data_IF_485451701927
#
_entry.id   IF_485451701927
#
_cell.length_a   1.000
_cell.length_b   1.000
_cell.length_c   1.000
_cell.angle_alpha   90.00
_cell.angle_beta   90.00
_cell.angle_gamma   90.00
#
_symmetry.space_group_name_H-M   'P 1'
#
loop_
_entity.id
_entity.type
_entity.pdbx_description
1 polymer ?
#
# COMPACT_ATOMS: atom_id res chain seq x y z
N UNK A 1 1.95 -14.69 -11.79
CA UNK A 1 2.22 -13.53 -10.94
C UNK A 1 3.29 -13.33 -9.90
N UNK A 2 3.58 -14.54 -9.56
CA UNK A 2 4.61 -14.28 -8.29
C UNK A 2 6.59 -14.21 -8.93
N UNK A 3 6.78 -14.16 -10.46
CA UNK A 3 8.26 -14.22 -10.63
C UNK A 3 8.49 -12.87 -10.61
N UNK A 4 8.02 -11.84 -10.77
CA UNK A 4 8.87 -10.19 -11.00
C UNK A 4 9.52 -10.04 -9.73
N UNK A 5 8.37 -10.63 -8.64
CA UNK A 5 8.97 -9.86 -6.94
C UNK A 5 10.39 -10.52 -7.18
N UNK A 6 11.07 -11.43 -7.58
CA UNK A 6 12.35 -12.22 -7.08
C UNK A 6 13.51 -11.84 -7.23
N UNK A 7 13.10 -10.60 -8.75
CA UNK A 7 14.63 -10.11 -9.52
C UNK A 7 14.77 -8.56 -8.39
N UNK A 8 14.11 -8.15 -8.88
CA UNK A 8 14.35 -6.48 -7.85
C UNK A 8 14.92 -7.17 -6.19
N UNK A 9 14.70 -7.97 -5.65
CA UNK A 9 15.43 -7.96 -4.01
C UNK A 9 16.24 -8.92 -4.15
N UNK A 10 16.81 -9.62 -5.25
CA UNK A 10 17.96 -9.97 -5.79
C UNK A 10 19.00 -8.75 -6.20
N UNK A 11 18.50 -7.91 -6.94
CA UNK A 11 19.43 -6.99 -7.34
C UNK A 11 19.81 -6.24 -6.45
N UNK A 12 19.04 -5.56 -5.41
CA UNK A 12 18.96 -5.11 -4.03
C UNK A 12 20.07 -5.97 -2.99
N UNK A 13 19.67 -7.08 -2.89
CA UNK A 13 20.99 -7.71 -2.55
C UNK A 13 22.28 -7.94 -2.74
N UNK A 14 22.32 -8.11 -3.61
CA UNK A 14 23.81 -8.05 -4.59
C UNK A 14 24.37 -6.65 -4.54
N UNK A 15 23.98 -5.59 -4.65
CA UNK A 15 24.60 -4.29 -4.77
C UNK A 15 24.74 -4.34 -3.04
N UNK A 16 24.27 -4.30 -2.19
CA UNK A 16 24.24 -4.23 -0.37
C UNK A 16 25.31 -4.98 -0.40
N UNK A 17 25.36 -6.23 -1.15
CA UNK A 17 26.69 -7.01 -0.60
C UNK A 17 28.06 -6.36 -0.95
N UNK A 18 27.90 -5.57 -2.32
CA UNK A 18 29.29 -5.03 -2.94
C UNK A 18 29.62 -3.88 -2.36
N UNK A 19 28.90 -3.13 -1.72
CA UNK A 19 28.93 -1.90 -0.81
C UNK A 19 29.89 -2.11 0.25
N UNK A 20 29.03 -3.51 1.31
CA UNK A 20 29.21 -3.82 2.35
C UNK A 20 31.03 -3.88 2.24
N UNK A 21 31.49 -4.95 0.85
CA UNK A 21 32.88 -5.22 0.95
C UNK A 21 33.58 -4.22 0.19
N UNK A 22 33.33 -3.39 -0.29
CA UNK A 22 34.44 -2.27 -0.56
C UNK A 22 34.31 -1.10 1.08
N UNK A 23 33.39 -0.67 2.08
CA UNK A 23 33.44 -0.59 3.32
C UNK A 23 34.44 -1.19 4.02
N UNK A 24 34.79 -2.25 4.04
CA UNK A 24 35.56 -3.38 5.03
C UNK A 24 36.77 -3.55 4.20
N UNK A 25 37.33 -2.77 2.92
CA UNK A 25 39.12 -2.73 2.65
C UNK A 25 39.52 -1.11 2.90
N UNK A 26 38.82 -0.38 3.77
CA UNK A 26 39.15 0.50 3.75
C UNK A 26 39.61 0.98 5.10
N UNK A 27 39.57 0.05 5.48
CA UNK A 27 39.81 0.15 7.61
C UNK A 27 41.53 -0.50 8.22
N UNK A 28 42.25 -0.45 6.81
CA UNK A 28 43.22 -1.17 7.33
C UNK A 28 44.55 -0.46 6.87
N UNK A 29 44.67 0.59 7.44
CA UNK A 29 46.13 1.29 6.78
C UNK A 29 46.89 2.39 7.97
N UNK A 30 47.60 1.72 9.14
CA UNK A 30 48.19 1.33 9.66
C UNK A 30 48.27 3.04 10.70
N UNK A 31 48.33 2.40 12.28
CA UNK A 31 48.89 3.11 13.23
C UNK A 31 50.14 3.07 13.75
N UNK A 32 51.44 3.78 13.45
CA UNK A 32 52.99 4.05 14.25
C UNK A 32 52.90 5.08 14.30
N UNK A 33 53.42 5.58 15.32
CA UNK A 33 54.61 6.35 16.20
C UNK A 33 54.24 8.22 15.60
N UNK A 34 53.72 8.45 16.95
CA UNK A 34 54.73 9.85 17.30
C UNK A 34 54.02 10.24 18.83
N UNK A 35 53.94 9.61 19.70
CA UNK A 35 53.82 9.84 21.33
C UNK A 35 55.18 10.96 21.60
N UNK A 36 54.84 11.88 21.88
CA UNK A 36 55.56 12.64 22.97
C UNK A 36 56.05 14.22 22.62
N UNK A 37 55.26 15.46 23.21
CA UNK A 37 55.00 16.70 23.12
C UNK A 37 54.29 17.10 22.45
N UNK A 38 53.33 17.50 23.72
CA UNK A 38 51.90 18.61 23.78
C UNK A 38 51.13 18.43 24.81
N UNK A 39 51.80 18.35 25.92
CA UNK A 39 51.08 18.42 27.05
C UNK A 39 51.33 19.77 28.16
N UNK A 40 50.63 21.12 27.86
CA UNK A 40 50.12 22.22 28.36
C UNK A 40 50.31 23.18 27.39
N UNK A 41 48.83 23.24 27.25
CA UNK A 41 48.37 24.63 26.70
C UNK A 41 47.07 24.04 25.90
N UNK A 42 46.26 24.37 27.14
CA UNK A 42 44.43 23.93 26.35
C UNK A 42 43.70 23.52 26.58
N UNK A 43 43.37 24.04 28.37
CA UNK A 43 42.25 24.37 29.65
C UNK A 43 41.63 25.11 29.42
N UNK A 44 41.55 26.66 28.52
CA UNK A 44 40.71 27.27 28.65
C UNK A 44 39.94 27.87 27.13
N UNK A 45 40.05 26.66 26.32
CA UNK A 45 38.97 26.75 25.04
C UNK A 45 38.27 25.81 25.05
N UNK A 46 37.68 25.24 26.27
CA UNK A 46 36.56 24.12 26.12
C UNK A 46 35.06 24.72 26.53
N UNK A 47 34.91 25.68 26.40
CA UNK A 47 33.57 26.23 26.60
C UNK A 47 32.43 27.03 25.68
N UNK A 48 33.17 27.33 24.51
CA UNK A 48 32.48 27.93 23.71
C UNK A 48 31.84 27.33 22.29
N UNK A 49 31.78 26.07 22.20
CA UNK A 49 31.40 24.92 20.96
C UNK A 49 30.14 24.22 21.93
N UNK A 50 28.97 24.96 22.05
CA UNK A 50 27.63 24.16 21.84
C UNK A 50 27.05 24.45 20.69
N UNK A 51 27.63 23.69 20.04
CA UNK A 51 27.05 23.59 18.84
C UNK A 51 25.97 22.45 18.71
N UNK A 52 25.25 22.98 18.19
CA UNK A 52 23.36 22.35 18.10
C UNK A 52 23.74 21.24 17.19
N UNK A 53 24.72 20.08 17.13
CA UNK A 53 24.62 18.83 16.49
C UNK A 53 23.25 18.40 16.26
N UNK A 54 22.44 18.80 15.46
CA UNK A 54 21.90 17.91 14.40
C UNK A 54 21.92 16.29 14.66
N UNK A 55 21.26 15.90 15.23
CA UNK A 55 21.44 14.11 15.73
C UNK A 55 21.61 13.83 14.42
N UNK A 56 22.70 13.41 13.93
CA UNK A 56 22.34 12.68 12.49
C UNK A 56 21.29 11.22 11.98
N UNK A 57 19.95 11.63 11.77
CA UNK A 57 19.05 10.22 11.53
C UNK A 57 19.96 9.35 11.03
N UNK A 58 19.76 8.66 11.87
CA UNK A 58 20.58 7.22 11.82
C UNK A 58 19.81 6.51 10.04
N UNK A 59 20.76 6.46 9.30
CA UNK A 59 20.19 5.63 7.83
C UNK A 59 19.16 4.71 8.16
N UNK A 60 18.23 4.50 7.34
CA UNK A 60 17.21 3.83 7.46
C UNK A 60 17.53 2.96 5.74
N UNK A 61 17.42 1.91 5.32
CA UNK A 61 17.40 1.14 4.50
C UNK A 61 16.17 0.69 3.47
N UNK A 62 14.99 0.66 4.43
CA UNK A 62 13.48 0.62 3.87
C UNK A 62 12.59 1.36 4.38
N UNK A 63 11.84 2.12 3.52
CA UNK A 63 10.55 2.81 4.13
C UNK A 63 9.04 2.15 3.52
N UNK A 64 8.33 3.03 4.86
CA UNK A 64 7.21 2.64 4.20
C UNK A 64 6.43 4.07 4.29
N UNK A 65 5.93 4.67 3.46
CA UNK A 65 5.28 5.89 3.41
C UNK A 65 4.21 6.02 3.13
N UNK A 66 3.08 6.07 4.14
CA UNK A 66 1.37 6.19 4.15
C UNK A 66 0.71 7.48 3.26
N UNK A 67 -0.50 7.17 3.14
CA UNK A 67 -1.35 8.26 2.62
C UNK A 67 -1.46 9.38 3.99
N UNK A 68 -1.13 9.77 4.98
CA UNK A 68 -1.38 10.17 5.97
C UNK A 68 -2.38 9.00 6.79
N UNK A 69 -2.86 8.53 6.32
CA UNK A 69 -3.29 6.87 7.57
C UNK A 69 -2.14 6.88 8.67
N UNK A 70 -2.01 6.26 9.71
CA UNK A 70 -1.70 5.52 10.61
C UNK A 70 -1.63 3.83 10.64
N UNK A 71 -0.47 3.37 10.16
CA UNK A 71 -0.31 1.84 9.96
C UNK A 71 -1.16 0.95 10.29
N UNK A 72 -1.60 1.07 11.37
CA UNK A 72 -2.50 0.21 12.27
C UNK A 72 -3.82 0.60 12.30
N UNK A 73 -4.47 1.56 11.60
CA UNK A 73 -5.62 2.02 11.09
C UNK A 73 -5.93 1.59 9.35
N UNK A 74 -5.48 0.92 8.96
CA UNK A 74 -5.03 0.96 7.35
C UNK A 74 -5.10 -0.66 7.02
N UNK A 75 -5.79 -1.67 6.72
CA UNK A 75 -5.43 -3.09 6.57
C UNK A 75 -4.08 -2.97 5.03
N UNK A 76 -4.73 -1.84 4.11
CA UNK A 76 -3.33 -2.00 3.33
C UNK A 76 -1.67 -1.96 3.70
N UNK A 77 -1.78 -0.40 4.84
CA UNK A 77 -0.59 -0.01 5.23
C UNK A 77 -0.26 -1.53 6.48
N UNK A 78 -1.67 -2.21 6.94
CA UNK A 78 -0.49 -3.03 7.84
C UNK A 78 -0.57 -4.27 7.09
N UNK A 79 -0.60 -4.33 6.11
CA UNK A 79 0.07 -5.67 5.38
C UNK A 79 1.10 -5.33 4.44
N UNK A 80 1.17 -4.19 3.61
CA UNK A 80 2.46 -3.49 3.21
C UNK A 80 3.62 -3.98 4.78
N UNK A 81 3.42 -2.75 5.99
CA UNK A 81 3.83 -3.04 6.86
C UNK A 81 4.51 -4.13 7.23
N UNK A 82 4.22 -5.44 7.05
CA UNK A 82 4.01 -6.74 7.68
C UNK A 82 5.35 -7.00 6.50
N UNK A 83 5.07 -7.38 5.67
CA UNK A 83 5.79 -7.69 4.13
C UNK A 83 7.35 -6.99 4.57
N UNK A 84 7.18 -5.43 4.30
CA UNK A 84 8.41 -4.69 4.28
C UNK A 84 9.29 -5.16 5.86
N UNK A 85 8.03 -5.17 6.81
CA UNK A 85 8.93 -5.83 8.44
C UNK A 85 9.95 -7.02 8.37
N UNK A 86 9.15 -7.79 7.87
CA UNK A 86 9.92 -9.10 7.84
C UNK A 86 10.84 -9.30 7.00
N UNK A 87 10.90 -8.87 5.90
CA UNK A 87 11.80 -8.71 4.83
C UNK A 87 12.92 -7.75 5.08
N UNK A 88 12.85 -6.40 6.08
CA UNK A 88 13.70 -6.36 6.98
C UNK A 88 14.67 -6.67 7.70
N UNK A 89 13.99 -7.60 9.20
CA UNK A 89 14.49 -8.77 10.03
C UNK A 89 14.99 -9.94 9.03
N UNK A 90 14.67 -10.97 7.87
CA UNK A 90 15.25 -11.40 7.36
C UNK A 90 16.42 -11.14 6.93
N UNK A 91 16.43 -10.00 6.37
CA UNK A 91 17.81 -8.91 5.27
C UNK A 91 18.53 -8.55 5.91
N UNK A 92 18.56 -8.33 7.64
CA UNK A 92 19.15 -7.55 8.56
C UNK A 92 18.90 -5.87 7.84
N UNK A 93 18.19 -5.19 7.37
CA UNK A 93 17.42 -4.01 7.05
C UNK A 93 17.14 -3.16 7.82
N UNK A 94 17.38 -1.72 8.22
CA UNK A 94 16.67 -1.09 8.63
C UNK A 94 15.55 -0.56 8.03
N UNK A 95 14.64 -0.61 8.79
CA UNK A 95 13.51 0.02 8.02
C UNK A 95 12.07 0.77 9.25
N UNK A 96 11.57 1.54 8.35
CA UNK A 96 10.68 2.34 9.61
C UNK A 96 9.76 3.01 8.34
N UNK A 97 8.58 3.65 8.96
CA UNK A 97 7.04 4.05 8.86
C UNK A 97 7.00 5.29 8.49
N UNK A 98 6.78 6.63 7.65
CA UNK A 98 6.50 7.56 7.51
C UNK A 98 5.21 7.49 7.37
N UNK A 99 4.53 8.59 7.99
CA UNK A 99 3.51 9.50 7.70
C UNK A 99 3.45 11.06 7.33
N UNK A 100 2.95 10.95 5.98
CA UNK A 100 3.17 12.47 5.95
C UNK A 100 2.19 13.22 6.61
N UNK A 101 2.39 15.06 6.77
CA UNK A 101 2.14 15.61 7.70
C UNK A 101 0.29 16.30 7.49
N UNK A 102 0.59 15.72 6.09
CA UNK A 102 -1.22 16.21 5.34
C UNK A 102 -1.34 15.00 4.11
N UNK A 103 -2.23 15.32 3.21
CA UNK A 103 -2.78 14.62 1.89
C UNK A 103 -2.77 14.78 0.88
N UNK A 104 -2.13 16.36 0.58
CA UNK A 104 -1.49 16.42 -0.47
C UNK A 104 -0.79 16.12 -1.22
N UNK A 105 -0.41 16.22 -2.50
CA UNK A 105 0.81 15.36 -3.49
C UNK A 105 1.97 16.13 -2.95
N UNK A 106 2.55 17.87 -2.40
CA UNK A 106 3.41 17.76 -1.99
C UNK A 106 3.76 17.48 -0.49
N UNK A 107 2.96 16.82 0.33
CA UNK A 107 3.13 16.56 1.50
C UNK A 107 4.35 14.83 1.38
N UNK A 108 3.20 14.09 0.74
CA UNK A 108 3.40 13.16 -0.01
C UNK A 108 5.25 13.03 -1.09
N UNK A 109 5.59 13.88 -1.38
CA UNK A 109 7.11 14.23 -1.89
C UNK A 109 7.55 14.81 -1.25
N UNK A 110 7.21 15.27 -0.27
CA UNK A 110 8.59 15.87 1.12
C UNK A 110 8.84 14.79 1.50
N UNK A 111 7.43 13.78 2.01
CA UNK A 111 7.90 12.77 2.49
C UNK A 111 8.98 11.87 2.31
N UNK A 112 8.60 11.51 0.90
CA UNK A 112 9.17 10.60 0.03
C UNK A 112 11.04 11.03 -0.25
N UNK A 113 10.88 12.30 -0.21
CA UNK A 113 12.28 12.87 -0.04
C UNK A 113 13.30 12.61 1.19
N UNK A 114 12.12 12.97 2.19
CA UNK A 114 13.11 12.84 3.37
C UNK A 114 13.79 11.68 3.66
N UNK A 115 12.69 10.31 3.28
CA UNK A 115 13.07 9.19 3.41
C UNK A 115 14.09 9.08 2.32
N UNK A 116 14.20 9.26 1.09
CA UNK A 116 15.20 9.41 0.55
C UNK A 116 16.71 9.88 0.63
N UNK A 117 16.42 10.74 1.61
CA UNK A 117 17.64 11.43 1.94
C UNK A 117 18.36 11.44 3.60
N UNK A 118 17.48 10.55 4.01
CA UNK A 118 17.94 9.32 5.23
C UNK A 118 18.66 8.53 4.97
N UNK A 119 18.84 8.19 3.36
CA UNK A 119 19.80 6.93 2.99
C UNK A 119 18.35 5.81 2.75
N UNK A 120 17.20 5.55 2.18
CA UNK A 120 16.21 4.52 2.13
C UNK A 120 16.79 4.02 0.58
N UNK A 121 17.17 3.14 0.52
CA UNK A 121 16.78 1.82 -1.07
C UNK A 121 16.03 1.58 -1.58
N UNK A 122 14.86 1.58 -0.71
CA UNK A 122 13.60 1.10 -1.28
C UNK A 122 12.90 2.11 -0.22
N UNK A 123 11.81 2.41 -0.80
CA UNK A 123 10.45 3.27 -0.84
C UNK A 123 9.07 2.59 -1.40
N UNK A 124 8.62 1.70 -0.23
CA UNK A 124 6.61 1.55 -0.61
C UNK A 124 6.19 2.55 -0.68
N UNK A 125 5.31 2.55 -1.30
CA UNK A 125 3.67 3.58 -1.32
C UNK A 125 2.48 2.67 -1.83
N UNK A 126 1.09 2.95 -1.42
CA UNK A 126 0.07 2.33 -1.53
C UNK A 126 -1.17 3.31 -1.98
N UNK A 127 -1.82 2.93 -2.84
CA UNK A 127 -2.86 3.20 -3.43
C UNK A 127 -2.59 4.87 -4.76
N UNK A 128 -3.49 4.89 -5.20
CA UNK A 128 -3.94 5.94 -5.93
C UNK A 128 -3.26 7.37 -5.81
N UNK A 129 -3.36 7.91 -4.59
CA UNK A 129 -3.04 9.29 -3.77
C UNK A 129 -1.72 9.26 -3.55
N UNK A 130 -0.75 8.38 -3.94
CA UNK A 130 0.92 8.32 -3.75
C UNK A 130 1.34 8.55 -5.37
N UNK A 131 0.27 7.95 -6.64
CA UNK A 131 0.46 7.86 -7.92
C UNK A 131 1.82 8.95 -8.21
N UNK A 132 1.11 10.14 -7.96
CA UNK A 132 1.80 12.08 -8.46
C UNK A 132 3.19 11.52 -8.00
N UNK A 133 2.90 11.55 -6.29
CA UNK A 133 4.49 11.98 -6.05
C UNK A 133 5.33 10.75 -6.07
N UNK A 134 4.95 9.55 -6.68
CA UNK A 134 6.09 8.36 -7.32
C UNK A 134 6.45 8.74 -8.47
N UNK A 135 5.43 9.54 -9.27
CA UNK A 135 5.90 9.12 -10.69
C UNK A 135 7.12 10.65 -10.87
N UNK A 136 7.40 11.56 -9.69
CA UNK A 136 7.83 12.79 -10.11
C UNK A 136 9.18 12.02 -9.31
N UNK A 137 9.48 11.43 -8.21
CA UNK A 137 10.19 10.79 -7.54
C UNK A 137 11.10 10.05 -7.85
N UNK A 138 10.53 9.02 -8.85
CA UNK A 138 11.41 8.31 -10.11
C UNK A 138 12.19 8.67 -10.48
N UNK A 139 11.85 9.60 -10.78
CA UNK A 139 12.87 10.64 -11.54
C UNK A 139 14.18 11.24 -11.18
N UNK A 140 13.51 11.55 -9.62
CA UNK A 140 14.66 12.73 -8.80
C UNK A 140 15.01 12.30 -8.06
N UNK A 141 14.77 10.49 -8.17
CA UNK A 141 15.60 9.75 -6.92
C UNK A 141 15.71 8.68 -7.76
N UNK A 142 17.14 8.31 -8.68
CA UNK A 142 17.19 7.34 -9.62
C UNK A 142 17.91 6.10 -8.77
N UNK A 143 18.60 6.05 -7.93
CA UNK A 143 19.35 5.49 -7.19
C UNK A 143 18.36 4.41 -5.59
N UNK A 144 17.01 5.34 -5.88
CA UNK A 144 15.99 4.41 -4.61
C UNK A 144 15.48 3.69 -5.68
N UNK A 145 14.98 2.61 -5.49
CA UNK A 145 13.99 1.84 -5.24
C UNK A 145 12.72 2.00 -5.10
N UNK A 146 11.35 2.34 -5.63
CA UNK A 146 10.25 2.57 -5.84
C UNK A 146 9.08 0.81 -5.90
N UNK A 147 8.42 0.97 -4.60
CA UNK A 147 7.58 -0.39 -4.90
C UNK A 147 6.58 0.41 -4.77
N UNK A 148 5.24 0.58 -5.77
CA UNK A 148 3.92 1.12 -5.53
C UNK A 148 2.68 0.17 -5.71
N UNK A 149 2.12 -0.07 -4.74
CA UNK A 149 1.05 -0.94 -4.36
C UNK A 149 -0.22 0.13 -4.68
N UNK A 150 -1.30 -1.26 -5.32
CA UNK A 150 -2.82 -0.99 -5.81
C UNK A 150 -2.26 0.41 -7.12
N UNK A 151 -1.35 0.85 -7.26
CA UNK A 151 -1.61 2.01 -8.56
C UNK A 151 -0.40 2.03 -9.42
N UNK A 152 -0.31 2.36 -10.14
CA UNK A 152 0.89 3.13 -11.11
C UNK A 152 1.20 4.45 -10.84
N UNK A 153 2.52 4.53 -11.29
CA UNK A 153 2.89 6.36 -11.19
C UNK A 153 2.12 6.51 -12.29
N UNK A 154 1.73 7.81 -12.07
CA UNK A 154 0.77 8.76 -13.04
C UNK A 154 1.44 9.98 -13.03
N UNK A 155 1.30 11.06 -13.94
CA UNK A 155 1.58 12.19 -14.02
C UNK A 155 0.54 13.22 -14.16
N UNK A 156 0.72 14.11 -14.04
CA UNK A 156 -0.19 15.11 -13.81
C UNK A 156 -1.35 15.41 -15.18
N UNK A 157 -0.93 14.28 -16.42
CA UNK A 157 -1.66 15.14 -17.39
C UNK A 157 -2.86 13.37 -17.85
N UNK A 158 -2.51 12.87 -16.32
CA UNK A 158 -2.61 11.18 -16.28
C UNK A 158 -2.24 10.26 -16.94
N UNK A 159 -0.95 10.55 -17.29
CA UNK A 159 -0.18 9.70 -18.20
C UNK A 159 0.74 8.79 -17.16
N UNK A 160 0.98 7.46 -17.41
CA UNK A 160 1.30 6.51 -16.61
C UNK A 160 2.59 6.19 -17.03
N UNK A 161 3.66 6.05 -16.53
CA UNK A 161 5.23 5.67 -16.85
C UNK A 161 5.46 5.05 -15.23
N UNK A 162 6.03 3.53 -15.63
CA UNK A 162 7.29 3.26 -14.97
C UNK A 162 8.79 3.32 -15.30
N UNK A 163 9.67 3.67 -14.79
CA UNK A 163 11.10 3.42 -14.65
C UNK A 163 11.39 2.54 -14.35
N UNK A 164 12.97 2.19 -14.45
CA UNK A 164 13.34 1.23 -14.37
C UNK A 164 14.22 0.58 -13.01
N UNK A 165 13.30 2.05 -11.95
CA UNK A 165 13.89 2.18 -10.71
C UNK A 165 12.36 1.92 -9.47
N UNK A 166 11.55 1.60 -10.28
CA UNK A 166 9.69 1.70 -9.99
C UNK A 166 9.41 0.32 -10.24
N UNK A 167 8.78 -0.36 -9.66
CA UNK A 167 8.06 -1.42 -9.80
C UNK A 167 6.23 -1.13 -9.31
N UNK A 168 5.49 -1.22 -10.12
CA UNK A 168 3.79 -1.28 -9.64
C UNK A 168 3.49 -2.64 -9.41
N UNK A 169 2.61 -3.02 -8.30
CA UNK A 169 2.11 -4.29 -8.13
C UNK A 169 0.05 -3.86 -7.85
N UNK A 170 -0.27 -4.15 -8.84
CA UNK A 170 -1.38 -4.42 -8.78
C UNK A 170 -2.06 -5.37 -9.02
N UNK A 171 -3.34 -5.85 -7.99
CA UNK A 171 -4.31 -6.49 -7.71
C UNK A 171 -5.57 -6.61 -8.61
N UNK A 172 -5.45 -8.07 -9.73
CA UNK A 172 -7.03 -7.62 -10.35
C UNK A 172 -8.25 -8.03 -9.64
N UNK A 173 -8.72 -6.93 -9.21
CA UNK A 173 -9.92 -7.11 -8.14
C UNK A 173 -10.92 -7.53 -8.97
N UNK A 174 -11.03 -7.85 -10.00
CA UNK A 174 -12.36 -8.33 -10.44
C UNK A 174 -12.32 -9.83 -10.46
N UNK A 175 -11.21 -10.58 -10.27
CA UNK A 175 -11.06 -11.84 -10.58
C UNK A 175 -11.96 -12.05 -8.73
N UNK A 176 -11.69 -11.14 -7.87
CA UNK A 176 -11.79 -11.92 -6.31
C UNK A 176 -13.31 -11.46 -6.23
N UNK A 177 -14.26 -10.43 -6.77
CA UNK A 177 -15.29 -10.58 -7.17
C UNK A 177 -15.90 -11.30 -7.93
N UNK A 178 -15.64 -12.11 -9.06
CA UNK A 178 -15.55 -12.62 -10.33
C UNK A 178 -15.87 -14.19 -9.10
N UNK A 179 -14.50 -14.42 -8.18
CA UNK A 179 -14.84 -15.62 -7.29
C UNK A 179 -16.17 -15.38 -5.91
N UNK A 180 -16.71 -14.41 -5.72
CA UNK A 180 -17.52 -14.18 -4.69
C UNK A 180 -18.81 -14.01 -5.35
N UNK A 181 -19.41 -13.99 -6.47
CA UNK A 181 -20.33 -13.94 -7.18
C UNK A 181 -20.29 -15.29 -7.73
N UNK A 182 -19.79 -15.80 -8.17
CA UNK A 182 -19.85 -17.62 -8.46
C UNK A 182 -20.08 -18.53 -7.31
N UNK A 183 -19.52 -18.04 -6.01
CA UNK A 183 -19.17 -18.98 -4.76
C UNK A 183 -20.84 -18.33 -4.04
N UNK A 184 -21.13 -16.96 -3.97
CA UNK A 184 -22.83 -16.81 -3.77
C UNK A 184 -23.92 -17.43 -4.52
N UNK A 185 -23.91 -17.73 -5.80
CA UNK A 185 -24.59 -18.51 -6.35
C UNK A 185 -24.45 -20.59 -6.09
N UNK A 186 -23.33 -20.58 -6.46
CA UNK A 186 -22.99 -22.08 -5.43
C UNK A 186 -23.72 -22.67 -4.71
N UNK A 187 -23.68 -21.25 -3.79
CA UNK A 187 -24.38 -21.33 -2.05
C UNK A 187 -25.99 -21.33 -2.13
N UNK A 188 -26.36 -20.80 -3.32
CA UNK A 188 -27.63 -21.45 -3.63
C UNK A 188 -28.74 -19.87 -3.34
N UNK A 189 -27.61 -18.83 -3.57
CA UNK A 189 -28.26 -17.62 -3.88
C UNK A 189 -28.52 -17.11 -4.95
N UNK A 190 -29.73 -16.71 -4.98
CA UNK A 190 -30.48 -16.19 -6.27
C UNK A 190 -30.51 -14.55 -6.36
N UNK A 191 -30.57 -13.67 -5.57
CA UNK A 191 -31.14 -12.24 -5.28
C UNK A 191 -29.58 -12.30 -4.47
N UNK A 192 -28.64 -10.91 -5.46
CA UNK A 192 -27.87 -10.62 -4.94
C UNK A 192 -27.39 -9.18 -4.58
N UNK A 193 -27.03 -8.58 -4.06
CA UNK A 193 -26.89 -7.45 -3.95
C UNK A 193 -24.87 -7.11 -4.01
N UNK A 194 -24.54 -5.37 -4.83
CA UNK A 194 -23.49 -5.03 -4.81
C UNK A 194 -23.18 -3.56 -4.57
N UNK A 195 -22.62 -3.33 -3.59
CA UNK A 195 -22.38 -1.68 -3.43
C UNK A 195 -20.47 -1.65 -3.66
N UNK A 196 -20.36 -1.20 -4.42
CA UNK A 196 -19.15 -0.49 -4.84
C UNK A 196 -18.67 1.48 -4.56
N UNK A 197 -17.31 1.86 -4.33
CA UNK A 197 -17.03 2.82 -4.67
C UNK A 197 -17.24 3.72 -5.84
N UNK A 198 -17.84 4.77 -5.66
CA UNK A 198 -17.90 5.54 -6.82
C UNK A 198 -16.66 6.37 -7.87
N UNK A 199 -16.64 6.22 -8.89
CA UNK A 199 -15.31 6.63 -9.53
C UNK A 199 -14.10 6.46 -8.76
N UNK A 200 -13.69 5.25 -8.37
CA UNK A 200 -12.92 3.79 -8.19
C UNK A 200 -12.82 3.09 -9.36
N UNK A 201 -11.82 2.63 -9.69
CA UNK A 201 -11.91 1.36 -10.77
C UNK A 201 -12.24 0.67 -10.31
N UNK A 202 -11.48 0.07 -9.10
CA UNK A 202 -11.23 -1.21 -8.61
C UNK A 202 -12.79 -1.30 -8.05
N UNK A 203 -13.91 -0.38 -7.85
CA UNK A 203 -15.02 -0.51 -7.82
C UNK A 203 -16.17 -1.00 -8.47
N UNK A 204 -15.68 -0.74 -9.34
CA UNK A 204 -16.53 -1.57 -10.80
C UNK A 204 -15.77 -2.47 -11.50
N UNK A 205 -14.82 -2.65 -11.18
CA UNK A 205 -14.02 -3.86 -11.48
C UNK A 205 -14.32 -5.25 -10.56
N UNK A 206 -14.51 -4.91 -9.37
CA UNK A 206 -15.57 -5.71 -8.23
C UNK A 206 -16.75 -6.05 -8.84
N UNK A 207 -17.20 -5.10 -8.96
CA UNK A 207 -18.70 -5.27 -9.29
C UNK A 207 -19.38 -5.94 -10.53
N UNK A 208 -18.16 -5.75 -11.57
CA UNK A 208 -17.97 -6.57 -12.95
C UNK A 208 -17.51 -7.68 -12.67
N UNK A 209 -16.55 -8.04 -11.83
CA UNK A 209 -16.62 -9.42 -11.56
C UNK A 209 -17.56 -10.22 -10.52
N UNK A 210 -18.09 -9.55 -9.64
CA UNK A 210 -19.52 -10.24 -8.90
C UNK A 210 -20.53 -10.63 -10.01
N UNK A 211 -20.89 -9.72 -10.80
CA UNK A 211 -21.72 -10.26 -11.68
C UNK A 211 -21.27 -11.20 -12.92
N UNK A 212 -20.23 -11.37 -13.32
CA UNK A 212 -19.67 -12.36 -14.30
C UNK A 212 -19.87 -13.50 -13.57
N UNK A 213 -19.47 -13.73 -11.89
CA UNK A 213 -19.01 -14.65 -11.40
C UNK A 213 -20.72 -15.77 -10.81
N UNK A 214 -21.50 -14.92 -11.02
CA UNK A 214 -22.66 -15.11 -10.89
C UNK A 214 -23.38 -15.60 -12.09
N UNK A 215 -23.46 -14.85 -13.10
CA UNK A 215 -23.76 -15.83 -14.69
C UNK A 215 -22.94 -17.15 -14.99
N UNK A 216 -21.71 -17.10 -14.54
CA UNK A 216 -21.33 -18.06 -15.05
C UNK A 216 -21.89 -19.38 -13.53
N UNK A 217 -22.07 -19.09 -12.88
CA UNK A 217 -22.56 -20.28 -11.69
C UNK A 217 -23.42 -20.58 -12.40
N UNK A 218 -24.58 -19.60 -12.09
CA UNK A 218 -25.78 -20.29 -13.11
C UNK A 218 -25.94 -20.82 -14.34
N UNK A 219 -25.14 -20.30 -14.86
CA UNK A 219 -25.25 -21.52 -16.04
C UNK A 219 -24.09 -22.83 -15.66
N UNK A 220 -23.46 -23.04 -14.55
CA UNK A 220 -22.70 -24.22 -14.32
C UNK A 220 -24.02 -25.25 -13.42
N UNK A 221 -24.89 -24.61 -12.80
CA UNK A 221 -26.03 -24.91 -12.71
C UNK A 221 -26.63 -25.28 -13.40
N UNK A 222 -27.03 -25.24 -14.58
CA UNK A 222 -27.89 -25.21 -15.34
C UNK A 222 -29.58 -24.36 -15.01
N UNK A 223 -28.91 -22.80 -13.88
CA UNK A 223 -30.30 -22.44 -13.94
C UNK A 223 -30.99 -21.33 -15.26
N UNK A 224 -32.29 -21.24 -15.51
CA UNK A 224 -32.35 -20.70 -16.50
C UNK A 224 -32.31 -19.12 -16.91
N UNK A 225 -32.46 -18.17 -18.18
CA UNK A 225 -32.35 -17.09 -17.92
C UNK A 225 -33.31 -16.36 -17.18
N UNK A 226 -32.17 -15.41 -16.96
CA UNK A 226 -32.81 -14.46 -15.57
C UNK A 226 -32.92 -15.04 -14.47
N UNK A 227 -32.46 -16.18 -14.16
CA UNK A 227 -32.57 -16.74 -12.47
C UNK A 227 -31.84 -16.14 -11.76
N UNK A 228 -30.95 -15.05 -11.89
CA UNK A 228 -30.42 -14.09 -10.83
C UNK A 228 -30.53 -12.79 -10.47
N UNK A 229 -30.99 -12.34 -9.65
CA UNK A 229 -31.01 -11.13 -9.75
C UNK A 229 -29.95 -10.30 -8.91
N UNK A 230 -29.73 -9.23 -9.78
CA UNK A 230 -28.19 -8.39 -8.91
C UNK A 230 -29.24 -6.96 -8.82
N UNK A 231 -28.71 -6.64 -7.74
CA UNK A 231 -29.25 -5.00 -7.43
C UNK A 231 -27.86 -4.66 -6.70
N UNK A 232 -27.61 -3.31 -7.49
CA UNK A 232 -26.35 -2.43 -7.06
C UNK A 232 -26.30 -1.05 -7.01
N UNK A 233 -25.43 -0.25 -6.64
CA UNK A 233 -25.24 0.78 -6.03
C UNK A 233 -24.22 1.12 -6.06
N UNK A 234 -23.02 2.64 -6.04
CA UNK A 234 -22.32 3.03 -5.91
C UNK A 234 -22.23 4.14 -5.01
N UNK A 235 -20.86 4.04 -3.63
CA UNK A 235 -20.95 5.05 -2.64
C UNK A 235 -20.44 6.18 -3.15
N UNK A 236 -20.68 7.30 -2.39
CA UNK A 236 -20.09 8.77 -3.12
C UNK A 236 -18.89 8.74 -1.84
N UNK A 237 -18.60 8.10 -1.33
CA UNK A 237 -17.77 8.27 -0.07
C UNK A 237 -17.31 7.10 0.93
N UNK A 238 -16.16 7.02 1.61
CA UNK A 238 -16.16 5.39 2.58
C UNK A 238 -16.64 5.88 3.59
N UNK A 239 -17.50 6.73 3.79
CA UNK A 239 -18.35 7.20 5.00
C UNK A 239 -20.38 6.26 4.86
N UNK A 240 -19.99 5.37 6.02
CA UNK A 240 -21.76 5.13 5.71
C UNK A 240 -22.57 6.08 5.87
N UNK A 241 -23.76 6.89 4.92
CA UNK A 241 -24.74 7.54 5.63
C UNK A 241 -25.56 6.78 5.74
N UNK A 242 -26.67 7.61 6.31
CA UNK A 242 -28.19 6.69 6.76
C UNK A 242 -28.75 6.43 5.29
N UNK A 243 -28.75 7.41 4.58
CA UNK A 243 -29.85 6.67 3.00
C UNK A 243 -28.88 5.60 2.57
N UNK A 244 -27.87 4.95 2.88
CA UNK A 244 -26.86 4.11 2.32
C UNK A 244 -27.67 2.82 2.97
N UNK A 245 -27.72 2.83 4.32
CA UNK A 245 -28.38 2.03 5.44
C UNK A 245 -30.00 1.66 5.07
N UNK A 246 -30.60 2.36 5.05
CA UNK A 246 -31.83 2.50 4.41
C UNK A 246 -31.81 1.47 2.80
N UNK A 247 -31.07 1.95 1.93
CA UNK A 247 -31.04 0.99 0.80
C UNK A 247 -30.62 -0.23 1.07
N UNK A 248 -29.52 -0.57 1.95
CA UNK A 248 -29.16 -2.00 2.16
C UNK A 248 -30.47 -2.79 2.84
N UNK A 249 -31.61 -2.06 3.95
CA UNK A 249 -32.66 -2.48 4.40
C UNK A 249 -33.40 -2.93 3.16
N UNK A 250 -33.72 -2.31 2.54
CA UNK A 250 -34.57 -2.66 1.64
C UNK A 250 -34.46 -3.26 0.77
N UNK A 251 -33.53 -3.22 0.33
CA UNK A 251 -32.72 -4.55 -0.52
C UNK A 251 -32.77 -6.18 -0.40
N UNK A 252 -33.15 -6.09 1.40
CA UNK A 252 -33.31 -7.64 2.17
C UNK A 252 -34.54 -7.51 1.74
N UNK A 253 -35.20 -6.36 2.29
CA UNK A 253 -37.05 -6.20 2.46
C UNK A 253 -37.87 -7.32 1.00
N UNK A 254 -36.98 -6.80 0.05
CA UNK A 254 -37.12 -7.02 -1.25
C UNK A 254 -37.05 -8.05 -1.68
N UNK A 255 -36.34 -9.28 -0.65
CA UNK A 255 -35.88 -10.35 -1.06
C UNK A 255 -34.01 -10.51 -1.19
N UNK A 256 -33.31 -9.63 -1.26
CA UNK A 256 -31.76 -9.74 -1.47
C UNK A 256 -31.69 -10.99 -0.33
N UNK A 257 -30.71 -11.78 -0.92
CA UNK A 257 -29.89 -12.51 0.01
C UNK A 257 -29.07 -12.37 0.39
N UNK A 258 -28.19 -12.04 -0.37
CA UNK A 258 -26.39 -11.87 -0.05
C UNK A 258 -25.99 -10.59 -0.58
N UNK A 259 -25.28 -9.52 0.30
CA UNK A 259 -24.56 -8.04 -0.30
C UNK A 259 -23.06 -8.71 -0.22
N UNK A 260 -22.78 -7.93 -1.08
CA UNK A 260 -21.34 -7.91 -1.67
C UNK A 260 -21.00 -6.42 -1.49
N UNK A 261 -19.35 -6.06 -0.69
CA UNK A 261 -19.04 -4.47 -0.90
C UNK A 261 -17.31 -4.68 -0.99
N UNK A 262 -16.84 -4.01 -1.99
CA UNK A 262 -15.68 -3.68 -1.81
C UNK A 262 -14.72 -2.90 -0.76
N UNK A 263 -15.21 -2.37 -0.24
CA UNK A 263 -15.03 -1.75 1.08
C UNK A 263 -15.10 -1.94 2.76
N UNK A 264 -14.21 -2.44 3.75
CA UNK A 264 -14.15 -3.30 4.95
C UNK A 264 -15.13 -2.17 5.98
N UNK A 265 -15.13 -1.20 5.06
CA UNK A 265 -16.15 -0.02 6.56
C UNK A 265 -17.69 0.01 5.85
N UNK A 266 -17.85 -1.32 5.28
CA UNK A 266 -19.29 -1.37 4.95
C UNK A 266 -19.66 -2.90 5.27
N UNK A 267 -18.57 -3.68 5.72
CA UNK A 267 -18.98 -4.89 6.50
C UNK A 267 -20.18 -4.67 7.69
N UNK A 268 -19.56 -4.64 8.87
CA UNK A 268 -20.36 -3.88 9.47
C UNK A 268 -21.81 -3.72 9.75
N UNK A 269 -21.96 -2.74 8.34
CA UNK A 269 -23.12 -2.15 8.29
C UNK A 269 -23.85 -3.14 7.55
N UNK A 270 -23.38 -4.25 6.66
CA UNK A 270 -23.92 -5.03 5.84
C UNK A 270 -24.19 -5.91 7.06
N UNK A 271 -23.36 -6.65 7.40
CA UNK A 271 -23.65 -7.69 8.67
C UNK A 271 -25.13 -6.92 9.90
N UNK A 272 -25.06 -6.10 10.15
CA UNK A 272 -26.05 -5.01 10.99
C UNK A 272 -27.40 -4.94 10.49
N UNK A 273 -27.31 -4.92 8.79
CA UNK A 273 -28.31 -4.55 8.28
C UNK A 273 -28.87 -6.14 7.84
N UNK A 274 -28.11 -6.59 7.55
CA UNK A 274 -28.55 -8.72 7.51
C UNK A 274 -29.26 -9.09 8.78
N UNK A 275 -28.69 -8.61 9.72
CA UNK A 275 -29.59 -9.40 10.87
C UNK A 275 -30.98 -8.56 11.24
N UNK A 276 -31.14 -7.07 11.25
CA UNK A 276 -32.27 -6.38 11.45
C UNK A 276 -33.55 -6.92 10.12
N UNK A 277 -32.77 -7.58 9.43
CA UNK A 277 -33.94 -8.25 8.10
C UNK A 277 -34.11 -9.66 8.62
N UNK A 278 -33.69 -10.12 9.75
CA UNK A 278 -34.02 -11.34 9.94
C UNK A 278 -32.95 -12.61 9.28
N UNK A 279 -31.83 -11.88 8.05
CA UNK A 279 -31.25 -12.96 7.96
C UNK A 279 -30.12 -13.28 9.21
N UNK A 280 -29.71 -15.11 8.73
CA UNK A 280 -29.06 -15.14 9.76
C UNK A 280 -27.30 -15.05 9.34
#
# INVERSE_FOLDING_TARGET
GIVYTRRCVKDADQKYKRKNLENKNTRGVNMRKSWKWALCLGVVSLLLLGGCGKEKAEPVDLVLVTDGSEVASDAVYQSAWNGLAQYGDESGLKYEASVPAGRTTEDYENTIKEAAQKGASVIVCAGTSMSRAVYDAQRDWKDVRFLLLEAEPVSESGRSRLRGNTESLEIDVSEAGYLAGYAAVQAGYTHLGYIGQKNEENGTKYGTGYALGAEAAAADLGLGENSITLDYTYRKSSSVSPSYLEKIKSWYGEGGQILFSDGASYQNVLGAAASAAGGA
#
